data_IF_368629755218
#
_entry.id   IF_368629755218
#
_cell.length_a   1.000
_cell.length_b   1.000
_cell.length_c   1.000
_cell.angle_alpha   90.00
_cell.angle_beta   90.00
_cell.angle_gamma   90.00
#
_symmetry.space_group_name_H-M   'P 1'
#
loop_
_entity.id
_entity.type
_entity.pdbx_description
1 polymer ?
#
# COMPACT_ATOMS: atom_id res chain seq x y z
N UNK A 1 -0.50 -14.68 -7.21
CA UNK A 1 -1.46 -14.69 -6.61
C UNK A 1 -2.64 -15.67 -6.15
N UNK A 2 -3.23 -16.37 -7.03
CA UNK A 2 -4.63 -17.13 -7.28
C UNK A 2 -4.56 -18.35 -6.38
N UNK A 3 -3.42 -19.22 -6.20
CA UNK A 3 -3.26 -20.41 -4.93
C UNK A 3 -3.20 -19.71 -3.51
N UNK A 4 -2.50 -17.90 -3.43
CA UNK A 4 -2.26 -18.03 -2.31
C UNK A 4 -3.78 -17.09 -1.53
N UNK A 5 -4.61 -16.33 -1.91
CA UNK A 5 -5.85 -16.47 -1.98
C UNK A 5 -7.33 -17.64 -1.73
N UNK A 6 -7.31 -18.23 -2.26
CA UNK A 6 -7.58 -19.61 -2.22
C UNK A 6 -7.25 -20.27 -0.99
N UNK A 7 -6.21 -20.28 -1.02
CA UNK A 7 -5.65 -21.12 0.97
C UNK A 7 -6.22 -20.15 2.04
N UNK A 8 -6.41 -18.78 1.61
CA UNK A 8 -7.00 -18.18 2.94
C UNK A 8 -5.80 -17.88 4.41
N UNK A 9 -4.63 -17.77 3.83
CA UNK A 9 -3.72 -17.42 4.28
C UNK A 9 -3.66 -16.00 4.43
N UNK A 10 -3.48 -15.42 6.36
CA UNK A 10 -3.11 -13.78 5.92
C UNK A 10 -1.75 -13.86 5.02
N UNK A 11 -1.68 -12.63 4.23
CA UNK A 11 -0.89 -11.87 3.28
C UNK A 11 -0.52 -10.61 3.91
N UNK A 12 0.61 -10.18 4.08
CA UNK A 12 1.48 -8.58 4.14
C UNK A 12 2.05 -8.41 2.65
N UNK A 13 1.93 -7.31 2.15
CA UNK A 13 2.69 -6.68 0.83
C UNK A 13 4.09 -6.75 0.80
N UNK A 14 4.94 -6.77 0.22
CA UNK A 14 6.53 -6.88 0.08
C UNK A 14 7.15 -6.65 -1.40
N UNK A 15 7.51 -6.41 -1.73
CA UNK A 15 7.84 -6.02 -3.50
C UNK A 15 9.46 -6.88 -3.85
N UNK A 16 10.84 -6.98 -2.75
CA UNK A 16 11.67 -6.94 -2.50
C UNK A 16 12.75 -6.40 -3.92
N UNK A 17 12.36 -5.08 -4.23
CA UNK A 17 12.82 -3.96 -4.34
C UNK A 17 14.15 -3.43 -3.92
N UNK A 18 14.91 -3.82 -4.31
CA UNK A 18 16.43 -3.60 -3.72
C UNK A 18 17.63 -2.79 -5.07
N UNK A 19 17.19 -3.14 -6.01
CA UNK A 19 17.79 -2.32 -7.32
C UNK A 19 17.46 -0.68 -7.09
N UNK A 20 18.39 0.06 -7.83
CA UNK A 20 18.10 0.93 -7.99
C UNK A 20 18.22 1.08 -9.74
N UNK A 21 17.17 1.49 -10.10
CA UNK A 21 16.91 1.87 -12.15
C UNK A 21 16.70 3.09 -12.04
N UNK A 22 17.53 3.70 -13.34
CA UNK A 22 17.61 4.55 -13.67
C UNK A 22 16.34 5.58 -13.99
N UNK A 23 15.75 6.53 -13.34
CA UNK A 23 14.44 7.01 -13.98
C UNK A 23 13.40 6.88 -13.31
N UNK A 24 13.77 5.84 -11.96
CA UNK A 24 12.81 5.27 -11.22
C UNK A 24 13.37 5.27 -9.82
N UNK A 25 11.99 5.26 -8.91
CA UNK A 25 12.14 5.27 -7.30
C UNK A 25 11.46 4.27 -7.11
N UNK A 26 11.58 3.86 -5.49
CA UNK A 26 11.54 2.37 -5.01
C UNK A 26 9.99 2.28 -4.71
N UNK A 27 8.91 3.49 -4.74
CA UNK A 27 7.95 3.91 -4.37
C UNK A 27 7.02 3.10 -6.08
N UNK A 28 7.51 3.64 -6.94
CA UNK A 28 7.09 3.73 -8.31
C UNK A 28 7.17 2.12 -9.09
N UNK A 29 8.11 1.16 -8.67
CA UNK A 29 8.75 -0.06 -8.91
C UNK A 29 7.79 -0.72 -7.76
N UNK A 30 7.71 -0.57 -6.25
CA UNK A 30 7.27 -1.50 -5.62
C UNK A 30 5.36 -1.40 -5.91
N UNK A 31 5.02 -0.30 -6.24
CA UNK A 31 3.38 -0.30 -6.74
C UNK A 31 3.10 -0.86 -7.85
N UNK A 32 4.19 -1.20 -8.85
CA UNK A 32 3.44 -2.38 -9.93
C UNK A 32 3.20 -3.80 -9.67
N UNK A 33 3.71 -4.24 -8.36
CA UNK A 33 2.94 -5.46 -7.86
C UNK A 33 1.73 -5.32 -7.38
N UNK A 34 1.10 -4.65 -7.59
CA UNK A 34 -0.59 -4.49 -7.27
C UNK A 34 -1.31 -5.01 -8.34
N UNK A 35 -0.60 -5.31 -9.50
CA UNK A 35 -0.87 -6.05 -10.63
C UNK A 35 -1.34 -7.64 -10.82
N UNK A 36 -0.63 -7.72 -9.86
CA UNK A 36 -0.78 -9.83 -9.43
C UNK A 36 -1.66 -9.64 -8.82
N UNK A 37 -2.54 -8.79 -8.32
CA UNK A 37 -3.46 -8.70 -6.69
C UNK A 37 -4.35 -8.51 -7.55
N UNK A 38 -4.85 -7.73 -8.34
CA UNK A 38 -6.04 -7.45 -9.16
C UNK A 38 -6.16 -8.29 -10.66
N UNK A 39 -5.01 -8.86 -11.40
CA UNK A 39 -5.37 -10.17 -11.86
C UNK A 39 -5.64 -11.38 -11.42
N UNK A 40 -5.42 -11.78 -10.03
CA UNK A 40 -5.90 -12.57 -9.14
C UNK A 40 -7.16 -12.78 -8.56
N UNK A 41 -7.56 -11.65 -8.88
CA UNK A 41 -9.10 -11.17 -8.05
C UNK A 41 -8.86 -10.72 -7.08
N UNK A 42 -8.33 -10.26 -6.28
CA UNK A 42 -8.45 -9.65 -4.74
C UNK A 42 -9.26 -8.41 -4.62
N UNK A 43 -10.37 -8.56 -3.76
CA UNK A 43 -11.22 -7.19 -3.67
C UNK A 43 -10.75 -6.21 -3.29
N UNK A 44 -11.16 -4.75 -3.38
CA UNK A 44 -9.99 -3.76 -3.44
C UNK A 44 -9.47 -2.91 -1.50
N UNK A 45 -10.87 -3.74 -0.85
CA UNK A 45 -10.57 -4.05 0.72
C UNK A 45 -9.70 -4.69 0.90
N UNK A 46 -9.39 -6.00 0.61
CA UNK A 46 -8.65 -7.14 0.92
C UNK A 46 -7.33 -6.58 0.85
N UNK A 47 -6.73 -5.89 -0.73
CA UNK A 47 -5.62 -5.15 -1.18
C UNK A 47 -5.18 -4.71 -0.33
N UNK A 48 -6.23 -3.16 0.04
CA UNK A 48 -5.60 -2.32 0.74
C UNK A 48 -5.50 -2.56 2.26
N UNK A 49 -6.26 -3.73 2.63
CA UNK A 49 -5.53 -4.30 4.32
C UNK A 49 -4.35 -4.90 4.09
N UNK A 50 -3.62 -5.77 2.77
CA UNK A 50 -2.72 -6.23 2.68
C UNK A 50 -1.38 -5.37 2.84
N UNK A 51 -1.30 -3.85 2.18
CA UNK A 51 -0.78 -3.06 1.98
C UNK A 51 -0.95 -2.21 3.49
N UNK A 52 -1.78 -2.61 4.23
CA UNK A 52 -1.58 -1.68 5.24
C UNK A 52 -1.54 -2.30 6.63
N UNK A 53 -3.00 -2.81 6.83
CA UNK A 53 -2.85 -3.35 8.66
C UNK A 53 -1.69 -4.58 8.31
N UNK A 54 -2.23 -5.56 7.61
CA UNK A 54 -1.72 -6.49 7.40
C UNK A 54 0.32 -6.40 7.54
N UNK A 55 0.74 -5.68 6.98
CA UNK A 55 1.89 -5.39 6.93
C UNK A 55 2.86 -4.53 8.59
N UNK A 56 1.79 -3.89 8.69
CA UNK A 56 1.74 -3.52 9.98
C UNK A 56 2.30 -4.67 11.00
N UNK A 57 0.83 -5.52 11.47
CA UNK A 57 0.99 -6.61 12.09
C UNK A 57 2.23 -7.31 12.14
N UNK A 58 2.46 -7.65 10.50
CA UNK A 58 4.06 -8.18 10.80
C UNK A 58 4.87 -8.14 10.98
N UNK A 59 5.29 -6.62 11.28
CA UNK A 59 5.99 -5.52 11.85
C UNK A 59 6.17 -5.61 13.74
N UNK A 60 4.92 -6.16 13.75
CA UNK A 60 4.58 -5.66 15.12
C UNK A 60 4.35 -4.18 15.71
N UNK A 61 3.94 -3.42 14.69
CA UNK A 61 3.48 -2.29 14.75
C UNK A 61 2.20 -1.62 14.38
N UNK A 62 1.41 -2.73 14.57
CA UNK A 62 -0.05 -2.23 14.48
C UNK A 62 -0.43 -1.30 15.43
N UNK A 63 -0.10 -1.43 16.72
CA UNK A 63 -0.13 -0.30 17.73
C UNK A 63 -0.71 1.12 17.57
N UNK A 64 0.83 1.72 16.42
CA UNK A 64 1.40 3.11 16.51
C UNK A 64 0.54 2.96 14.63
N UNK A 65 0.71 1.79 13.63
CA UNK A 65 1.02 2.28 12.24
C UNK A 65 -0.17 1.43 11.87
N UNK A 66 -0.70 1.85 10.47
CA UNK A 66 -1.11 0.25 9.31
C UNK A 66 -2.66 1.17 9.48
N UNK A 67 -3.50 1.80 10.74
CA UNK A 67 -5.08 2.29 10.35
C UNK A 67 -4.84 3.49 10.79
N UNK A 68 -6.08 4.31 9.77
CA UNK A 68 -6.70 5.49 10.04
C UNK A 68 -8.00 4.95 11.32
N UNK A 69 -7.13 5.70 12.81
CA UNK A 69 -7.56 5.96 14.46
C UNK A 69 -7.18 7.03 14.78
N UNK A 70 -7.63 7.43 15.88
CA UNK A 70 -7.11 8.03 17.22
C UNK A 70 -6.12 7.72 17.77
N UNK A 71 -5.05 8.41 18.23
CA UNK A 71 -3.91 7.35 18.75
C UNK A 71 -2.93 7.36 17.81
N UNK A 72 -3.26 6.88 16.56
CA UNK A 72 -1.93 5.82 15.50
C UNK A 72 -1.11 7.11 14.71
N UNK A 73 -0.14 6.88 14.40
CA UNK A 73 0.80 7.93 13.38
C UNK A 73 0.06 8.39 12.66
N UNK A 74 0.11 9.78 12.34
CA UNK A 74 -0.68 10.38 10.94
C UNK A 74 0.10 10.22 9.70
N UNK A 75 0.02 9.10 9.43
CA UNK A 75 0.66 8.46 7.90
C UNK A 75 -0.39 8.53 6.79
N UNK A 76 -0.21 9.44 6.12
CA UNK A 76 -1.36 9.23 5.46
C UNK A 76 -1.10 9.59 3.80
N UNK A 77 -1.75 8.73 2.80
CA UNK A 77 -1.93 8.70 1.42
C UNK A 77 -3.25 9.52 1.16
N UNK A 78 -2.96 10.15 -0.29
CA UNK A 78 -4.42 10.46 -1.10
C UNK A 78 -4.33 9.81 -2.41
N UNK A 79 -5.19 10.26 -2.87
CA UNK A 79 -5.11 9.33 -4.81
C UNK A 79 -6.54 10.03 -4.90
N UNK A 80 -6.38 10.26 -6.44
CA UNK A 80 -7.54 11.65 -6.95
C UNK A 80 -8.70 10.70 -7.05
N UNK A 81 -9.01 9.54 -7.16
CA UNK A 81 -10.00 8.98 -6.98
C UNK A 81 -10.49 7.39 -6.02
N UNK A 82 -11.30 7.24 -5.64
CA UNK A 82 -11.61 6.38 -4.43
C UNK A 82 -10.95 4.44 -4.79
N UNK A 83 -9.85 4.11 -3.90
CA UNK A 83 -9.74 3.15 -4.20
C UNK A 83 -10.70 1.69 -4.37
N UNK A 84 -11.68 2.12 -3.42
CA UNK A 84 -12.40 0.85 -3.94
C UNK A 84 -13.27 0.88 -4.12
N UNK A 85 -13.47 1.52 -5.74
CA UNK A 85 -14.18 1.81 -6.59
C UNK A 85 -13.14 1.46 -7.75
N UNK A 86 -11.81 2.10 -8.19
CA UNK A 86 -10.73 1.97 -9.13
C UNK A 86 -9.21 1.76 -8.08
N UNK A 87 -9.19 0.67 -7.63
CA UNK A 87 -7.79 0.27 -7.16
C UNK A 87 -6.57 0.64 -7.88
N UNK A 88 -6.62 0.94 -8.67
CA UNK A 88 -4.98 1.46 -9.78
C UNK A 88 -4.98 2.26 -9.27
N UNK A 89 -5.58 3.77 -8.89
CA UNK A 89 -5.60 4.92 -8.64
C UNK A 89 -4.80 4.96 -7.26
N UNK A 90 -4.18 4.02 -6.74
CA UNK A 90 -2.94 3.89 -5.93
C UNK A 90 -1.38 3.97 -6.75
N UNK A 91 -1.66 3.41 -7.70
CA UNK A 91 -0.24 4.02 -8.81
C UNK A 91 -0.31 5.40 -8.84
N UNK A 92 -0.78 6.53 -8.47
CA UNK A 92 -1.31 7.91 -8.66
C UNK A 92 -1.53 8.69 -7.48
N UNK A 93 -0.51 8.24 -6.64
CA UNK A 93 -0.38 9.06 -4.99
C UNK A 93 -0.01 10.29 -5.33
N UNK A 94 -1.11 11.28 -4.63
CA UNK A 94 -1.20 13.17 -5.34
C UNK A 94 -0.82 13.50 -3.93
N UNK A 95 -0.86 12.70 -2.94
CA UNK A 95 -0.75 13.52 -1.64
C UNK A 95 -0.26 12.19 -0.61
N UNK A 96 1.09 13.27 0.37
CA UNK A 96 1.61 11.86 1.23
C UNK A 96 2.11 13.38 2.43
N UNK A 97 1.68 12.65 3.31
CA UNK A 97 1.78 12.76 5.02
C UNK A 97 2.43 11.74 5.87
N UNK A 98 3.61 12.08 6.62
CA UNK A 98 4.47 10.90 7.48
C UNK A 98 4.25 11.80 9.10
N UNK A 99 3.84 11.15 9.90
CA UNK A 99 4.17 11.21 11.21
C UNK A 99 3.03 12.85 11.13
N UNK A 100 2.19 12.93 10.81
CA UNK A 100 1.69 14.62 10.64
C UNK A 100 2.32 15.44 9.65
N UNK A 101 3.11 15.43 9.05
CA UNK A 101 3.74 16.64 8.57
C UNK A 101 3.53 15.79 7.15
N UNK A 102 3.14 16.92 5.87
CA UNK A 102 2.87 16.90 4.79
C UNK A 102 4.47 17.05 3.83
N UNK A 103 4.88 15.56 2.75
CA UNK A 103 5.44 15.90 2.06
C UNK A 103 4.86 16.12 0.72
N UNK A 104 5.64 17.01 0.27
CA UNK A 104 4.86 17.32 -1.56
C UNK A 104 6.61 17.00 -2.04
N UNK A 105 6.30 16.59 -3.63
CA UNK A 105 7.10 16.24 -4.34
C UNK A 105 6.86 17.72 -5.15
N UNK A 106 8.39 18.20 -4.71
CA UNK A 106 8.77 19.55 -5.13
C UNK A 106 8.56 19.21 -7.17
N UNK A 107 7.89 20.23 -7.43
CA UNK A 107 7.96 20.10 -8.98
C UNK A 107 9.43 20.34 -9.54
#
# INVERSE_FOLDING_TARGET
>A
MKRVRQAGVTIAFGSDVYADIDGETRGTLAIEYLDGFVEAGFPAREILQIFTINAARLLGVEKQRGTIAPGMAADIIATPENPLDNINTLKRVSFVMKNGKVHKHGK
#
